data_IF_175667743450
#
_entry.id   IF_175667743450
#
_cell.length_a   1.000
_cell.length_b   1.000
_cell.length_c   1.000
_cell.angle_alpha   90.00
_cell.angle_beta   90.00
_cell.angle_gamma   90.00
#
_symmetry.space_group_name_H-M   'P 1'
#
loop_
_entity.id
_entity.type
_entity.pdbx_description
1 polymer ?
#
# COMPACT_ATOMS: atom_id res chain seq x y z
N UNK A 1 -14.58 -15.38 -13.69
CA UNK A 1 -14.18 -14.70 -12.85
C UNK A 1 -13.45 -13.47 -12.91
N UNK A 2 -13.62 -11.96 -12.50
CA UNK A 2 -13.19 -11.25 -12.42
C UNK A 2 -11.91 -11.11 -11.67
N UNK A 3 -10.87 -11.46 -12.38
CA UNK A 3 -10.11 -11.58 -11.14
C UNK A 3 -8.99 -10.19 -10.40
N UNK A 4 -9.59 -8.74 -10.59
CA UNK A 4 -9.33 -7.91 -10.18
C UNK A 4 -10.27 -7.18 -10.24
N UNK A 5 -11.00 -7.24 -9.07
CA UNK A 5 -12.39 -6.76 -8.65
C UNK A 5 -12.04 -5.82 -7.99
N UNK A 6 -12.58 -3.96 -7.84
CA UNK A 6 -12.28 -3.15 -7.26
C UNK A 6 -12.31 -2.98 -5.66
N UNK A 7 -11.25 -2.81 -5.02
CA UNK A 7 -10.99 -2.73 -3.82
C UNK A 7 -11.00 -4.17 -3.31
N UNK A 8 -10.84 -5.14 -3.80
CA UNK A 8 -10.49 -6.53 -3.42
C UNK A 8 -8.80 -6.49 -3.15
N UNK A 9 -8.18 -7.82 -2.29
CA UNK A 9 -7.27 -7.57 -2.09
C UNK A 9 -6.28 -8.76 -2.92
N UNK A 10 -5.20 -8.71 -3.50
CA UNK A 10 -4.99 -9.66 -4.35
C UNK A 10 -3.17 -9.80 -3.48
N UNK A 11 -2.40 -11.48 -4.09
CA UNK A 11 -1.34 -11.50 -4.17
C UNK A 11 -0.75 -12.05 -6.19
N UNK A 12 -0.04 -11.50 -5.87
CA UNK A 12 0.61 -12.09 -7.56
C UNK A 12 2.08 -12.80 -7.11
N UNK A 13 1.48 -14.12 -7.52
CA UNK A 13 2.42 -15.44 -7.42
C UNK A 13 3.32 -15.69 -9.02
N UNK A 14 4.34 -15.27 -8.99
CA UNK A 14 5.34 -15.54 -9.82
C UNK A 14 5.55 -16.65 -10.30
N UNK A 15 4.98 -17.41 -11.69
CA UNK A 15 4.98 -18.56 -12.02
C UNK A 15 6.49 -19.27 -12.41
N UNK A 16 7.34 -18.25 -12.84
CA UNK A 16 8.77 -18.14 -12.87
C UNK A 16 9.75 -18.94 -11.56
N UNK A 17 9.53 -17.80 -10.49
CA UNK A 17 9.89 -18.30 -9.58
C UNK A 17 9.18 -18.71 -7.95
N UNK A 18 7.93 -18.97 -8.44
CA UNK A 18 7.36 -19.70 -7.19
C UNK A 18 7.11 -19.03 -6.13
N UNK A 19 7.50 -17.50 -6.06
CA UNK A 19 7.54 -16.27 -5.21
C UNK A 19 6.44 -15.05 -5.41
N UNK A 20 5.93 -14.68 -4.42
CA UNK A 20 4.98 -13.20 -4.12
C UNK A 20 5.59 -12.04 -4.34
N UNK A 21 5.17 -11.29 -5.24
CA UNK A 21 5.60 -9.95 -5.40
C UNK A 21 5.27 -9.10 -4.45
N UNK A 22 6.36 -8.72 -3.76
CA UNK A 22 6.94 -7.95 -2.16
C UNK A 22 6.68 -6.64 -2.32
N UNK A 23 6.22 -5.83 -1.46
CA UNK A 23 6.82 -4.43 -1.33
C UNK A 23 7.80 -4.40 -0.18
N UNK A 24 8.80 -4.23 -0.94
CA UNK A 24 9.95 -4.01 0.48
C UNK A 24 9.31 -2.61 1.31
N UNK A 25 10.23 -2.90 3.02
CA UNK A 25 9.90 -2.24 3.97
C UNK A 25 10.80 -0.54 3.72
N UNK A 26 11.38 -0.21 3.14
CA UNK A 26 11.75 0.82 2.42
C UNK A 26 10.56 1.74 1.98
N UNK A 27 9.71 1.23 1.70
CA UNK A 27 8.78 2.02 0.90
C UNK A 27 9.22 2.80 -0.47
N UNK A 28 10.08 1.95 -1.27
CA UNK A 28 10.44 2.47 -2.31
C UNK A 28 10.69 1.13 -3.17
N UNK A 29 11.04 0.28 -2.92
CA UNK A 29 11.30 -1.08 -3.92
C UNK A 29 10.75 -2.41 -3.58
N UNK A 30 10.41 -3.21 -5.12
CA UNK A 30 9.74 -4.08 -4.78
C UNK A 30 10.55 -5.20 -5.35
N UNK A 31 10.26 -6.47 -4.26
CA UNK A 31 11.26 -7.79 -4.58
C UNK A 31 10.47 -9.18 -5.01
N UNK A 32 10.73 -10.02 -5.11
CA UNK A 32 10.40 -11.27 -4.89
C UNK A 32 10.32 -12.29 -2.98
N UNK A 33 9.69 -12.40 -2.76
CA UNK A 33 9.14 -13.48 -1.59
C UNK A 33 8.70 -14.57 -1.52
N UNK A 34 9.34 -15.44 -0.73
CA UNK A 34 8.59 -16.39 -0.71
C UNK A 34 7.63 -16.71 0.45
N UNK A 35 7.50 -15.78 0.63
CA UNK A 35 6.46 -15.06 2.24
C UNK A 35 5.31 -14.82 1.54
N UNK A 36 4.59 -16.25 1.61
CA UNK A 36 2.88 -15.83 1.55
C UNK A 36 2.20 -14.88 2.44
N UNK A 37 2.46 -15.36 3.39
CA UNK A 37 1.81 -14.98 4.81
C UNK A 37 1.99 -13.53 5.50
N UNK A 38 2.36 -12.26 4.49
CA UNK A 38 2.53 -10.51 4.62
C UNK A 38 1.51 -10.16 4.23
N UNK A 39 1.85 -8.61 5.28
CA UNK A 39 1.25 -7.86 4.39
C UNK A 39 1.51 -7.04 3.39
N UNK A 40 3.06 -7.16 3.21
CA UNK A 40 4.04 -6.52 2.02
C UNK A 40 3.96 -7.33 0.41
N UNK A 41 3.06 -9.02 0.86
CA UNK A 41 2.96 -9.37 -0.20
C UNK A 41 1.10 -9.17 -0.51
N UNK A 42 0.62 -8.39 -0.02
CA UNK A 42 -1.15 -8.15 0.17
C UNK A 42 -1.15 -6.42 -1.10
N UNK A 43 -1.84 -6.62 -2.18
CA UNK A 43 -2.24 -5.53 -2.88
C UNK A 43 -3.89 -5.77 -3.83
N UNK A 44 -4.05 -4.25 -2.87
CA UNK A 44 -5.32 -3.81 -3.12
C UNK A 44 -5.53 -3.21 -4.16
N UNK A 45 -6.36 -3.69 -5.31
CA UNK A 45 -6.96 -3.35 -6.33
C UNK A 45 -7.62 -2.04 -6.53
N UNK A 46 -7.15 -1.26 -7.72
CA UNK A 46 -7.69 -0.21 -7.70
C UNK A 46 -8.28 -0.07 -9.21
N UNK A 47 -9.51 -0.38 -9.90
CA UNK A 47 -9.40 0.15 -10.79
C UNK A 47 -9.82 1.62 -11.70
N UNK A 48 -9.08 2.31 -12.87
CA UNK A 48 -9.80 3.40 -13.59
C UNK A 48 -9.68 2.97 -14.74
N UNK A 49 -10.64 4.16 -14.88
CA UNK A 49 -11.32 3.82 -16.21
C UNK A 49 -11.20 5.07 -17.06
N UNK A 50 -10.36 5.24 -18.32
CA UNK A 50 -9.70 6.55 -18.88
C UNK A 50 -10.25 6.32 -20.49
N UNK A 51 -10.71 7.09 -20.68
CA UNK A 51 -10.84 7.23 -22.71
C UNK A 51 -11.43 5.65 -23.11
N UNK A 52 -12.02 5.09 -22.58
CA UNK A 52 -12.66 4.00 -22.80
C UNK A 52 -11.87 2.47 -22.41
N UNK A 53 -10.78 2.34 -22.17
CA UNK A 53 -9.42 1.74 -21.99
C UNK A 53 -9.78 1.76 -20.04
N UNK A 54 -9.72 0.42 -19.66
CA UNK A 54 -10.01 -0.03 -18.06
C UNK A 54 -8.16 -0.59 -17.59
N UNK A 55 -7.85 0.56 -16.83
CA UNK A 55 -6.69 0.17 -16.28
C UNK A 55 -6.40 -0.49 -15.02
N UNK A 56 -5.58 -1.63 -14.19
CA UNK A 56 -5.57 -1.57 -13.19
C UNK A 56 -4.61 -1.21 -12.30
N UNK A 57 -4.46 -0.43 -11.09
CA UNK A 57 -3.22 0.21 -10.58
C UNK A 57 -3.48 -0.88 -9.47
N UNK A 58 -2.39 -1.20 -8.53
CA UNK A 58 -2.03 -2.05 -7.62
C UNK A 58 -1.31 -1.29 -6.15
N UNK A 59 -2.23 -1.03 -5.28
CA UNK A 59 -1.41 -0.44 -4.21
C UNK A 59 -1.14 -1.48 -3.10
N UNK A 60 0.13 -1.33 -2.17
CA UNK A 60 0.65 -1.86 -1.37
C UNK A 60 -0.45 -1.82 0.01
N UNK A 61 -1.08 -3.11 0.23
CA UNK A 61 -1.33 -3.10 1.53
C UNK A 61 -0.83 -2.55 3.06
N UNK A 62 0.34 -2.52 2.77
CA UNK A 62 0.98 -2.61 4.05
C UNK A 62 1.29 -0.40 4.19
N UNK A 63 1.58 0.12 2.74
CA UNK A 63 2.08 1.39 2.82
C UNK A 63 0.92 2.46 1.69
N UNK A 64 0.74 1.88 1.58
CA UNK A 64 -0.99 2.44 -0.06
C UNK A 64 -0.34 2.96 -1.00
N UNK A 65 0.87 2.34 -1.20
CA UNK A 65 1.84 3.05 -2.18
C UNK A 65 2.13 2.34 -3.63
N UNK A 66 1.99 2.84 -4.96
CA UNK A 66 1.46 2.08 -5.94
C UNK A 66 2.51 1.13 -6.83
N UNK A 67 2.46 0.36 -7.41
CA UNK A 67 3.45 -0.68 -8.01
C UNK A 67 3.82 0.23 -9.04
N UNK A 68 4.41 0.55 -9.44
CA UNK A 68 5.30 1.35 -10.21
C UNK A 68 6.01 1.14 -11.52
N UNK A 69 6.45 1.02 -12.45
CA UNK A 69 7.55 0.88 -13.73
C UNK A 69 8.01 2.13 -13.93
N UNK A 70 9.65 2.25 -13.68
CA UNK A 70 10.10 3.49 -13.81
C UNK A 70 11.62 3.28 -13.99
N UNK A 71 12.54 4.37 -15.17
CA UNK A 71 13.99 3.61 -15.09
C UNK A 71 14.61 3.75 -13.96
N UNK A 72 15.57 2.95 -13.49
CA UNK A 72 16.14 2.91 -12.27
C UNK A 72 17.03 4.03 -11.81
N UNK A 73 17.07 5.17 -11.25
CA UNK A 73 17.17 6.27 -10.79
C UNK A 73 19.18 6.47 -10.91
N UNK A 74 19.67 5.21 -10.30
CA UNK A 74 21.45 4.96 -9.98
C UNK A 74 22.02 4.30 -11.22
N UNK A 75 21.09 3.70 -12.50
CA UNK A 75 21.93 3.32 -13.82
C UNK A 75 21.78 3.85 -14.78
N UNK A 76 23.05 3.92 -15.53
CA UNK A 76 23.47 4.87 -16.32
C UNK A 76 22.44 4.61 -17.67
N UNK A 77 21.70 3.22 -17.77
CA UNK A 77 21.42 2.95 -19.11
C UNK A 77 19.91 2.70 -19.12
N UNK A 78 19.21 3.74 -18.32
CA UNK A 78 18.01 4.08 -18.43
C UNK A 78 17.01 2.42 -17.81
N UNK A 79 18.06 1.58 -17.39
CA UNK A 79 17.22 0.11 -16.89
C UNK A 79 15.98 0.27 -15.98
N UNK A 80 14.75 -0.35 -16.28
CA UNK A 80 13.66 -0.12 -15.84
C UNK A 80 13.47 -1.33 -14.76
N UNK A 81 13.11 -0.63 -13.64
CA UNK A 81 12.72 -1.11 -12.26
C UNK A 81 11.69 -1.24 -12.20
N UNK A 82 11.09 -1.80 -10.82
CA UNK A 82 9.36 -2.22 -10.19
C UNK A 82 9.84 -1.31 -9.08
N UNK A 83 9.08 -0.50 -8.73
CA UNK A 83 9.07 0.08 -7.48
C UNK A 83 7.81 0.83 -6.97
N UNK A 84 7.76 1.41 -5.80
CA UNK A 84 6.61 1.87 -5.19
C UNK A 84 6.45 3.55 -5.24
N UNK A 85 5.75 3.90 -5.66
CA UNK A 85 5.19 5.55 -5.87
C UNK A 85 3.57 5.79 -5.42
N UNK A 86 4.00 6.89 -4.94
CA UNK A 86 2.57 7.72 -4.75
C UNK A 86 1.83 8.07 -5.89
N UNK A 87 0.60 8.42 -5.63
CA UNK A 87 -0.45 8.85 -7.01
C UNK A 87 -0.95 10.28 -6.73
N UNK A 88 -0.42 10.60 -7.85
CA UNK A 88 -0.19 12.15 -7.57
C UNK A 88 -1.14 13.38 -8.68
N UNK A 89 -1.07 12.38 -9.98
CA UNK A 89 -1.91 12.94 -10.95
C UNK A 89 -2.98 11.77 -11.55
N UNK A 90 -4.12 12.80 -11.92
CA UNK A 90 -4.95 11.69 -12.51
C UNK A 90 -4.72 10.22 -13.22
N UNK A 91 -3.92 10.84 -14.38
CA UNK A 91 -3.42 10.03 -15.05
C UNK A 91 -1.57 10.06 -15.22
N UNK A 92 -1.30 9.12 -14.27
CA UNK A 92 -0.17 8.56 -13.77
C UNK A 92 0.32 7.19 -14.64
N UNK A 93 0.88 7.42 -15.91
CA UNK A 93 1.42 6.20 -16.64
C UNK A 93 2.14 4.85 -15.96
N UNK A 94 3.33 5.76 -14.85
CA UNK A 94 3.96 4.59 -13.94
C UNK A 94 3.85 3.70 -13.02
N UNK A 95 2.60 3.72 -13.08
CA UNK A 95 1.63 2.94 -11.84
C UNK A 95 0.50 2.07 -12.82
N UNK A 96 0.33 2.84 -14.16
CA UNK A 96 -1.03 1.61 -14.82
C UNK A 96 -0.79 0.84 -15.65
N UNK A 97 -1.60 -0.20 -15.59
CA UNK A 97 -1.64 -2.12 -15.85
C UNK A 97 -2.69 -2.39 -16.36
N UNK A 98 -2.43 -2.79 -17.67
CA UNK A 98 -3.15 -3.33 -18.24
C UNK A 98 -3.29 -4.75 -18.37
N UNK A 99 -4.46 -6.12 -18.07
CA UNK A 99 -4.60 -6.85 -17.71
C UNK A 99 -4.64 -7.80 -18.90
N UNK A 100 -3.97 -9.09 -19.57
CA UNK A 100 -3.94 -9.91 -20.50
C UNK A 100 -4.20 -11.00 -19.87
N UNK A 101 -4.94 -12.06 -20.11
CA UNK A 101 -4.35 -13.54 -20.00
C UNK A 101 -3.57 -13.91 -20.45
N UNK A 102 -2.87 -14.49 -19.38
CA UNK A 102 -1.67 -15.68 -20.49
C UNK A 102 -1.86 -16.48 -21.24
N UNK A 103 -1.30 -16.31 -22.11
CA UNK A 103 -1.59 -17.45 -23.57
C UNK A 103 -1.07 -18.74 -23.08
N UNK A 104 -0.92 -19.63 -21.53
CA UNK A 104 -0.30 -20.36 -21.62
C UNK A 104 -1.64 -21.61 -20.99
N UNK A 105 -2.75 -20.99 -21.34
CA UNK A 105 -3.93 -21.62 -21.17
C UNK A 105 -4.32 -22.02 -19.31
N UNK A 106 -3.18 -21.62 -18.67
CA UNK A 106 -3.37 -22.24 -17.25
C UNK A 106 -3.56 -21.40 -16.44
N UNK A 107 -4.52 -20.14 -16.84
CA UNK A 107 -5.73 -19.37 -15.90
C UNK A 107 -4.38 -18.28 -15.10
N UNK A 108 -3.78 -18.18 -15.78
CA UNK A 108 -2.33 -16.74 -15.59
C UNK A 108 -2.90 -15.38 -16.22
N UNK A 109 -2.14 -14.48 -15.50
CA UNK A 109 -2.17 -13.06 -16.30
C UNK A 109 -1.05 -12.32 -16.32
N UNK A 110 -0.95 -11.60 -17.63
CA UNK A 110 0.23 -10.84 -18.05
C UNK A 110 -0.32 -9.18 -17.72
N UNK A 111 0.39 -8.49 -16.87
CA UNK A 111 0.36 -7.26 -16.35
C UNK A 111 1.31 -6.31 -17.87
N UNK A 112 0.54 -5.63 -18.35
CA UNK A 112 1.64 -4.97 -19.35
C UNK A 112 1.34 -3.56 -18.47
N UNK A 113 2.62 -2.65 -18.65
CA UNK A 113 2.63 -1.43 -18.43
C UNK A 113 2.62 -0.63 -19.55
N UNK A 114 1.55 0.60 -19.48
CA UNK A 114 1.06 1.37 -20.46
C UNK A 114 2.47 2.22 -21.32
N UNK A 115 3.30 2.80 -20.43
CA UNK A 115 4.49 3.43 -20.97
C UNK A 115 5.28 2.58 -21.55
N UNK A 116 5.59 1.18 -21.16
CA UNK A 116 6.61 0.25 -21.38
C UNK A 116 5.75 -1.24 -21.55
N UNK A 117 5.08 -1.28 -22.43
CA UNK A 117 4.56 -2.34 -22.67
C UNK A 117 5.32 -3.72 -23.01
N UNK A 118 6.71 -3.33 -22.99
CA UNK A 118 8.02 -4.32 -23.42
C UNK A 118 8.78 -5.07 -22.13
N UNK A 119 8.43 -3.56 -20.80
CA UNK A 119 8.73 -4.69 -19.62
C UNK A 119 7.46 -5.55 -19.35
N UNK A 120 7.71 -6.80 -19.96
CA UNK A 120 6.95 -7.71 -19.41
C UNK A 120 7.23 -8.44 -18.22
N UNK A 121 6.04 -8.04 -17.54
CA UNK A 121 6.41 -8.94 -15.72
C UNK A 121 6.08 -10.68 -16.41
N UNK A 122 6.73 -11.35 -15.48
CA UNK A 122 6.45 -12.99 -15.59
C UNK A 122 5.43 -12.82 -15.82
N UNK A 123 4.36 -14.07 -16.19
CA UNK A 123 3.28 -14.54 -16.13
C UNK A 123 2.88 -14.54 -14.56
N UNK A 124 1.74 -14.14 -14.34
CA UNK A 124 1.43 -14.05 -12.57
C UNK A 124 -0.03 -15.13 -12.60
N UNK A 125 0.11 -15.64 -11.59
CA UNK A 125 -0.92 -16.32 -10.74
C UNK A 125 -1.74 -15.29 -9.83
N UNK A 126 -2.94 -14.95 -9.84
CA UNK A 126 -3.49 -13.74 -8.62
C UNK A 126 -4.30 -15.03 -7.98
N UNK A 127 -3.36 -14.47 -6.49
CA UNK A 127 -4.52 -15.36 -5.66
C UNK A 127 -5.29 -13.99 -4.66
N UNK A 128 -6.80 -14.44 -4.96
CA UNK A 128 -7.63 -13.48 -3.82
C UNK A 128 -7.01 -14.04 -2.41
N UNK A 129 -6.92 -12.60 -1.82
CA UNK A 129 -6.93 -12.31 -0.22
C UNK A 129 -7.81 -12.04 0.80
N UNK A 130 -8.78 -13.13 1.44
CA UNK A 130 -10.53 -12.48 1.95
C UNK A 130 -10.03 -11.68 2.58
N UNK A 131 -11.57 -10.45 2.82
CA UNK A 131 -11.27 -9.74 3.53
C UNK A 131 -11.23 -9.68 5.16
N UNK A 132 -10.84 -9.62 5.96
CA UNK A 132 -10.86 -9.92 7.21
C UNK A 132 -11.94 -9.39 8.03
N UNK A 133 -13.22 -9.72 9.01
CA UNK A 133 -13.79 -8.77 9.56
C UNK A 133 -13.66 -8.59 10.54
N UNK A 134 -11.86 -8.26 11.01
CA UNK A 134 -11.88 -7.24 12.05
C UNK A 134 -10.23 -6.95 11.81
N UNK A 135 -10.03 -5.82 11.86
CA UNK A 135 -8.89 -5.40 12.01
C UNK A 135 -7.71 -5.96 12.69
N UNK A 136 -6.65 -5.85 12.19
CA UNK A 136 -5.56 -6.83 12.77
C UNK A 136 -4.94 -6.58 14.32
N UNK A 137 -4.46 -6.94 15.18
CA UNK A 137 -3.79 -6.17 16.02
C UNK A 137 -2.64 -5.07 15.76
N UNK A 138 -2.25 -4.25 16.09
CA UNK A 138 -1.15 -3.63 15.71
C UNK A 138 -0.02 -4.54 16.47
N UNK A 139 1.65 -4.24 15.30
CA UNK A 139 2.40 -4.86 15.85
C UNK A 139 2.97 -4.42 17.13
N UNK A 140 4.01 -5.55 18.05
CA UNK A 140 3.79 -5.34 19.22
C UNK A 140 5.09 -4.03 19.63
N UNK A 141 4.91 -3.02 20.68
CA UNK A 141 5.88 -2.30 21.32
C UNK A 141 7.34 -2.88 21.37
N UNK A 142 8.08 -2.84 20.37
CA UNK A 142 9.20 -2.74 20.96
C UNK A 142 9.94 -2.68 21.96
N UNK A 143 10.57 -3.13 23.40
CA UNK A 143 10.50 -3.07 24.12
C UNK A 143 11.49 -1.88 24.87
N UNK A 144 10.59 -0.81 25.31
CA UNK A 144 11.90 0.25 26.42
C UNK A 144 13.56 0.09 26.39
N UNK A 145 14.23 0.37 25.72
CA UNK A 145 15.54 0.43 26.14
C UNK A 145 16.44 -0.57 24.89
N UNK A 146 16.03 -1.11 23.69
CA UNK A 146 16.74 -1.80 23.06
C UNK A 146 16.72 -0.70 22.02
N UNK A 147 17.86 -0.44 21.99
CA UNK A 147 18.59 0.34 20.68
C UNK A 147 18.08 0.32 19.46
N UNK A 148 16.92 0.75 18.94
CA UNK A 148 16.86 1.12 17.70
C UNK A 148 17.93 1.43 16.48
N UNK A 149 18.31 0.08 16.64
CA UNK A 149 19.94 0.48 15.51
C UNK A 149 19.81 1.52 14.22
N UNK A 150 18.80 2.18 13.99
CA UNK A 150 18.31 3.30 12.91
C UNK A 150 17.16 4.50 13.81
N UNK A 151 18.08 5.61 13.85
CA UNK A 151 16.98 6.96 14.03
C UNK A 151 16.45 7.15 13.17
N UNK A 152 15.49 6.77 12.30
CA UNK A 152 14.78 7.67 11.26
C UNK A 152 13.74 8.82 11.89
N UNK A 153 13.71 9.64 11.39
CA UNK A 153 12.61 10.90 11.24
C UNK A 153 12.27 11.32 10.08
N UNK A 154 10.92 11.16 10.36
CA UNK A 154 9.93 11.83 9.31
C UNK A 154 9.17 12.71 9.57
N UNK A 155 8.51 13.28 8.72
CA UNK A 155 7.27 14.21 8.96
C UNK A 155 6.30 13.92 8.64
N UNK A 156 5.29 13.32 9.64
CA UNK A 156 3.86 12.91 9.48
C UNK A 156 2.65 14.10 9.26
N UNK A 157 2.19 14.57 8.24
CA UNK A 157 1.03 14.71 7.45
C UNK A 157 -0.21 14.48 7.67
N UNK A 158 -0.86 15.31 8.52
CA UNK A 158 -2.47 14.58 9.35
C UNK A 158 -3.14 15.78 9.03
N UNK A 159 -4.38 14.86 9.18
CA UNK A 159 -5.76 15.74 8.91
C UNK A 159 -6.59 14.30 9.84
N UNK A 160 -8.18 14.78 10.75
CA UNK A 160 -8.68 14.38 10.72
C UNK A 160 -9.91 14.31 10.25
N UNK A 161 -10.54 12.99 9.99
CA UNK A 161 -12.07 12.47 9.11
C UNK A 161 -12.87 12.95 9.89
N UNK A 162 -14.08 13.67 9.35
CA UNK A 162 -15.53 14.28 9.96
C UNK A 162 -15.94 12.27 10.04
N UNK A 163 -17.10 12.43 10.67
CA UNK A 163 -17.72 11.28 10.43
C UNK A 163 -18.60 9.95 9.30
N UNK A 164 -18.51 11.14 8.58
CA UNK A 164 -19.24 10.91 7.23
C UNK A 164 -17.29 10.54 6.37
N UNK A 165 -16.54 10.46 6.64
CA UNK A 165 -15.35 10.32 6.03
C UNK A 165 -14.64 11.21 4.95
N UNK A 166 -15.18 12.58 5.54
CA UNK A 166 -14.39 13.46 5.04
C UNK A 166 -13.79 14.62 5.54
N UNK A 167 -12.27 14.59 4.80
CA UNK A 167 -11.18 15.24 5.29
C UNK A 167 -11.12 16.55 4.26
N UNK A 168 -10.99 17.44 5.25
CA UNK A 168 -10.79 18.71 4.31
C UNK A 168 -9.56 19.07 5.04
N UNK A 169 -8.70 20.43 4.03
CA UNK A 169 -7.72 21.20 4.47
C UNK A 169 -8.40 22.14 5.98
N UNK A 170 -7.23 22.39 6.83
CA UNK A 170 -5.74 22.14 6.63
C UNK A 170 -5.11 20.85 7.26
N UNK A 171 -3.90 20.56 6.53
CA UNK A 171 -3.27 19.62 6.88
C UNK A 171 -2.22 20.00 8.01
N UNK A 172 -2.17 19.59 9.36
CA UNK A 172 -1.41 19.68 10.12
C UNK A 172 -0.08 18.27 9.92
N UNK A 173 1.40 19.43 10.43
CA UNK A 173 2.50 18.14 10.71
C UNK A 173 3.14 18.23 12.32
N UNK A 174 3.38 17.15 12.26
CA UNK A 174 4.38 17.22 13.02
C UNK A 174 5.60 15.87 13.00
N UNK A 175 6.90 15.52 13.70
CA UNK A 175 8.14 15.15 13.11
C UNK A 175 7.38 13.60 14.01
N UNK A 176 7.85 12.70 13.58
CA UNK A 176 7.75 11.62 14.26
C UNK A 176 9.15 10.89 13.83
N UNK A 177 9.93 10.29 15.73
CA UNK A 177 10.86 9.57 15.76
C UNK A 177 10.81 7.96 15.23
N UNK A 178 11.62 7.30 14.57
CA UNK A 178 11.22 5.66 14.50
C UNK A 178 10.42 5.57 13.33
N UNK A 179 9.73 4.53 13.60
CA UNK A 179 8.66 3.12 12.92
C UNK A 179 7.64 3.05 13.53
N UNK A 180 7.64 2.83 14.29
CA UNK A 180 6.27 2.25 15.37
C UNK A 180 5.10 2.89 15.04
N UNK A 181 4.08 2.17 14.61
CA UNK A 181 2.58 2.57 14.04
C UNK A 181 2.00 2.69 15.22
N UNK A 182 2.49 2.09 16.84
CA UNK A 182 2.13 2.20 18.02
C UNK A 182 2.20 4.18 18.47
N UNK A 183 3.53 3.92 18.50
CA UNK A 183 4.08 5.68 18.98
C UNK A 183 2.80 6.07 17.96
N UNK A 184 2.71 6.32 16.65
CA UNK A 184 2.13 7.39 15.52
C UNK A 184 0.68 7.50 16.16
N UNK A 185 0.04 6.26 16.30
CA UNK A 185 -1.29 6.16 17.17
C UNK A 185 -0.92 7.13 18.57
N UNK A 186 -0.42 6.64 19.65
CA UNK A 186 -0.01 7.15 20.39
C UNK A 186 -0.10 8.93 20.55
N UNK A 187 1.21 9.32 19.74
CA UNK A 187 1.38 10.69 19.12
C UNK A 187 -0.07 11.74 18.73
N UNK A 188 -0.95 10.73 17.91
CA UNK A 188 -2.07 11.58 17.62
C UNK A 188 -3.02 11.38 18.27
N UNK A 189 -3.42 10.84 19.03
CA UNK A 189 -4.44 10.56 20.14
C UNK A 189 -4.39 11.49 21.55
N UNK A 190 -2.78 11.70 21.36
CA UNK A 190 -2.62 13.05 22.52
C UNK A 190 -2.91 13.91 21.64
N UNK A 191 -2.39 14.20 20.45
CA UNK A 191 -2.68 15.81 19.86
C UNK A 191 -4.15 15.61 19.33
N UNK A 192 -5.03 14.90 19.30
CA UNK A 192 -5.89 15.19 19.14
C UNK A 192 -7.16 15.15 20.36
N UNK A 193 -6.38 14.71 20.96
CA UNK A 193 -6.95 15.04 22.69
C UNK A 193 -8.27 13.67 22.69
N UNK A 194 -7.63 12.10 22.37
CA UNK A 194 -8.71 11.39 21.62
C UNK A 194 -7.63 10.09 22.29
N UNK A 195 -8.90 9.05 22.89
CA UNK A 195 -7.91 7.69 23.14
C UNK A 195 -7.51 7.50 22.14
N UNK A 196 -6.52 6.50 22.62
CA UNK A 196 -5.82 5.69 21.40
C UNK A 196 -6.83 4.70 20.79
N UNK A 197 -7.26 3.86 21.58
CA UNK A 197 -8.30 2.57 21.14
C UNK A 197 -9.45 3.00 19.91
N UNK A 198 -9.59 4.85 20.16
CA UNK A 198 -10.39 5.19 19.51
C UNK A 198 -10.59 5.98 17.74
N UNK A 199 -9.02 5.55 17.78
CA UNK A 199 -8.64 6.53 16.36
C UNK A 199 -8.34 5.34 14.97
N UNK A 200 -8.57 5.32 14.09
CA UNK A 200 -7.96 4.36 13.32
C UNK A 200 -7.20 5.37 12.39
N UNK A 201 -5.86 4.89 11.60
CA UNK A 201 -5.02 5.31 11.37
C UNK A 201 -4.97 4.83 9.43
N UNK A 202 -5.46 5.95 8.68
CA UNK A 202 -5.14 5.62 7.05
C UNK A 202 -4.30 6.20 6.35
N UNK A 203 -2.99 5.72 5.56
CA UNK A 203 -1.93 6.04 4.72
C UNK A 203 -2.71 6.77 3.36
N UNK A 204 -2.51 7.90 3.26
CA UNK A 204 -2.87 8.11 1.56
C UNK A 204 -1.40 8.58 1.07
N UNK A 205 -1.37 7.52 -0.21
CA UNK A 205 -0.23 7.52 -0.96
C UNK A 205 -0.29 8.93 -2.15
N UNK A 206 -0.10 9.72 -1.95
CA UNK A 206 -0.63 10.96 -2.79
C UNK A 206 -1.69 11.40 -3.26
N UNK A 207 -1.92 12.56 -4.04
CA UNK A 207 -3.34 12.78 -3.89
C UNK A 207 -4.29 12.16 -4.34
N UNK A 208 -4.39 11.14 -5.40
CA UNK A 208 -5.50 10.49 -6.12
C UNK A 208 -5.03 9.08 -5.37
N UNK A 209 -3.93 9.26 -4.30
CA UNK A 209 -3.57 7.49 -3.22
C UNK A 209 -5.51 7.11 -2.98
N UNK A 210 -5.83 6.01 -2.64
CA UNK A 210 -6.71 5.43 -1.74
C UNK A 210 -6.45 5.11 -0.40
N UNK A 211 -7.08 5.46 0.74
CA UNK A 211 -6.73 5.16 1.76
C UNK A 211 -6.77 4.03 1.77
N UNK A 212 -5.06 3.48 3.14
CA UNK A 212 -4.99 2.03 3.21
C UNK A 212 -4.73 2.14 4.99
N UNK A 213 -5.76 1.83 5.65
CA UNK A 213 -5.33 1.19 6.40
C UNK A 213 -3.90 0.89 6.95
N UNK A 214 -3.04 1.84 8.10
CA UNK A 214 -2.26 1.33 8.56
C UNK A 214 -2.22 0.67 9.48
N UNK A 215 -1.87 -0.77 9.06
CA UNK A 215 -1.42 -1.78 10.81
C UNK A 215 -0.41 -2.27 10.69
N UNK A 216 0.56 -1.97 9.88
CA UNK A 216 1.83 -2.31 10.20
C UNK A 216 2.73 -1.02 10.65
N UNK A 217 4.20 -1.15 10.69
CA UNK A 217 5.26 -0.33 11.34
C UNK A 217 5.15 0.50 10.09
N UNK A 218 5.86 1.32 9.99
CA UNK A 218 6.07 2.38 8.82
C UNK A 218 7.36 2.05 7.90
N UNK A 219 7.51 2.08 6.66
CA UNK A 219 8.29 1.82 6.38
C UNK A 219 9.65 2.68 6.50
N UNK A 220 10.99 1.79 6.16
CA UNK A 220 12.28 2.14 6.56
C UNK A 220 12.81 3.43 5.43
N UNK A 221 12.20 4.39 5.91
CA UNK A 221 12.47 6.26 4.98
C UNK A 221 11.82 7.43 5.95
N UNK A 222 12.65 8.12 5.59
CA UNK A 222 12.71 9.79 5.94
C UNK A 222 11.23 10.11 5.02
N UNK A 223 10.84 9.57 4.01
CA UNK A 223 9.82 10.38 3.44
C UNK A 223 8.90 10.58 3.82
N UNK A 224 7.82 12.12 3.95
CA UNK A 224 6.83 12.36 4.90
C UNK A 224 6.10 11.66 4.48
N UNK A 225 4.84 11.47 5.54
CA UNK A 225 3.88 10.36 5.08
C UNK A 225 2.45 11.18 5.60
N UNK A 226 1.06 10.86 4.54
CA UNK A 226 -0.11 11.57 4.59
C UNK A 226 -1.33 10.65 5.51
N UNK A 227 -1.63 11.16 6.78
CA UNK A 227 -2.32 9.79 7.13
C UNK A 227 -3.51 11.12 7.48
N UNK A 228 -4.51 9.85 7.52
CA UNK A 228 -5.72 10.37 7.84
C UNK A 228 -6.51 10.03 8.94
N UNK A 229 -6.59 10.35 10.08
CA UNK A 229 -7.46 10.34 11.48
C UNK A 229 -9.19 9.45 10.97
N UNK A 230 -9.17 8.74 11.14
CA UNK A 230 -10.62 8.10 11.53
C UNK A 230 -11.14 8.10 13.43
N UNK A 231 -12.40 8.43 13.24
CA UNK A 231 -12.87 7.26 14.77
C UNK A 231 -13.11 6.27 14.47
N UNK A 232 -13.01 5.37 15.82
CA UNK A 232 -13.15 4.19 15.18
C UNK A 232 -14.76 3.72 15.43
N UNK A 233 -15.29 3.12 14.56
CA UNK A 233 -16.93 2.59 15.25
C UNK A 233 -17.48 3.94 14.31
N UNK A 234 -17.43 4.51 13.17
CA UNK A 234 -17.59 5.63 11.89
C UNK A 234 -18.48 4.98 10.91
N UNK A 235 -19.43 4.72 10.00
CA UNK A 235 -19.65 4.28 9.21
C UNK A 235 -18.39 4.38 8.45
N UNK A 236 -17.78 5.23 7.21
CA UNK A 236 -17.02 4.77 6.47
C UNK A 236 -15.54 3.80 6.65
N UNK A 237 -15.77 3.75 8.32
CA UNK A 237 -14.55 2.78 8.96
C UNK A 237 -14.91 1.43 8.14
N UNK A 238 -16.30 1.07 8.21
CA UNK A 238 -16.78 -0.07 7.97
C UNK A 238 -15.94 -0.19 6.54
N UNK A 239 -15.75 0.47 5.36
CA UNK A 239 -15.31 0.51 4.42
C UNK A 239 -14.19 0.13 4.10
N UNK A 240 -13.50 -0.02 5.08
CA UNK A 240 -12.06 0.14 4.93
C UNK A 240 -11.72 -1.11 5.26
N UNK A 241 -11.55 -2.38 3.86
CA UNK A 241 -11.16 -3.78 4.63
C UNK A 241 -9.81 -3.99 4.82
N UNK A 242 -9.00 -5.11 5.33
CA UNK A 242 -8.19 -5.49 6.00
C UNK A 242 -7.69 -6.80 5.30
N UNK A 243 -6.88 -7.15 4.15
CA UNK A 243 -6.01 -8.65 3.49
C UNK A 243 -6.25 -9.58 5.04
N UNK A 244 -7.09 -10.31 5.02
CA UNK A 244 -6.77 -11.45 6.09
C UNK A 244 -5.43 -12.36 5.14
N UNK A 245 -3.97 -11.98 5.83
CA UNK A 245 -3.35 -12.41 4.95
C UNK A 245 -2.97 -14.39 5.41
N UNK A 246 -3.02 -14.05 6.53
CA UNK A 246 -3.06 -15.91 7.22
C UNK A 246 -4.18 -16.95 6.57
N UNK A 247 -5.26 -16.45 5.53
CA UNK A 247 -5.63 -17.26 5.11
C UNK A 247 -5.21 -17.94 4.25
N UNK A 248 -6.06 -19.70 3.80
CA UNK A 248 -5.65 -20.50 3.29
C UNK A 248 -5.25 -20.57 2.46
#
# INVERSE_FOLDING_TARGET
MELFPDRAHVRLLSRVHGTYLHANEDGWSVSLSPHRASLNTAWAVHRLEHVGVSYVLLHSAAYGRYLAVLPHPSLEDQQLGVFQRVYDTPIQGDIMWEIFPAGDGNGGVELRHTVHPYFGLPHWTVEAIPPRPLPPNLPEEIPNGVEHPVVLRRIIRYVRANNFGIFNLPWRTFRLNGRSVVDLVGALGVILGANFNNITLCVRAGFHGRLTPLVIDLPISEEPMDIVVFVTGAPEHLELQHPDVDAP
#
